data_IF_521224241742
#
_entry.id   IF_521224241742
#
_cell.length_a   1.000
_cell.length_b   1.000
_cell.length_c   1.000
_cell.angle_alpha   90.00
_cell.angle_beta   90.00
_cell.angle_gamma   90.00
#
_symmetry.space_group_name_H-M   'P 1'
#
loop_
_entity.id
_entity.type
_entity.pdbx_description
1 polymer ?
#
# COMPACT_ATOMS: atom_id res chain seq x y z
N UNK A 1 -15.94 -6.12 -12.78
CA UNK A 1 -14.90 -5.24 -13.36
C UNK A 1 -14.35 -5.62 -14.98
N UNK A 2 -14.73 -6.94 -15.54
CA UNK A 2 -14.67 -7.11 -16.86
C UNK A 2 -15.74 -6.11 -17.87
N UNK A 3 -16.39 -5.86 -17.30
CA UNK A 3 -17.71 -4.76 -17.79
C UNK A 3 -17.57 -3.91 -18.11
N UNK A 4 -16.40 -3.41 -17.23
CA UNK A 4 -15.98 -1.52 -17.31
C UNK A 4 -14.28 -1.25 -17.62
N UNK A 5 -13.94 -2.50 -18.08
CA UNK A 5 -12.46 -2.59 -18.34
C UNK A 5 -12.05 -1.30 -19.71
N UNK A 6 -13.03 -1.26 -20.60
CA UNK A 6 -12.79 0.00 -21.59
C UNK A 6 -12.94 0.86 -21.29
N UNK A 7 -13.83 1.53 -20.31
CA UNK A 7 -13.86 2.78 -19.49
C UNK A 7 -13.24 2.99 -18.41
N UNK A 8 -11.91 2.02 -17.71
CA UNK A 8 -11.44 2.42 -17.16
C UNK A 8 -10.31 3.48 -18.01
N UNK A 9 -9.36 4.38 -17.41
CA UNK A 9 -8.22 5.18 -17.57
C UNK A 9 -7.08 4.33 -17.81
N UNK A 10 -5.84 4.60 -18.73
CA UNK A 10 -4.88 3.82 -18.80
C UNK A 10 -4.39 3.78 -17.69
N UNK A 11 -3.34 2.61 -17.79
CA UNK A 11 -2.89 2.14 -15.89
C UNK A 11 -1.82 3.48 -15.23
N UNK A 12 -0.88 4.30 -16.73
CA UNK A 12 -0.49 5.32 -16.03
C UNK A 12 -1.20 6.37 -15.25
N UNK A 13 -2.20 6.98 -15.95
CA UNK A 13 -2.92 7.47 -15.77
C UNK A 13 -3.75 7.25 -14.11
N UNK A 14 -4.12 6.01 -14.12
CA UNK A 14 -4.82 5.21 -12.74
C UNK A 14 -3.90 5.54 -11.55
N UNK A 15 -2.62 4.84 -12.12
CA UNK A 15 -1.18 5.45 -11.20
C UNK A 15 -0.97 6.69 -10.57
N UNK A 16 -1.04 7.82 -11.57
CA UNK A 16 -0.88 8.81 -11.37
C UNK A 16 -1.94 9.45 -10.12
N UNK A 17 -3.08 9.33 -10.70
CA UNK A 17 -4.64 9.68 -10.12
C UNK A 17 -4.71 9.29 -8.82
N UNK A 18 -3.81 7.79 -8.54
CA UNK A 18 -3.80 7.39 -6.64
C UNK A 18 -2.80 8.44 -6.32
N UNK A 19 -1.76 8.27 -6.83
CA UNK A 19 -0.41 9.05 -6.13
C UNK A 19 -0.68 10.51 -5.70
N UNK A 20 -1.72 11.23 -6.62
CA UNK A 20 -2.31 12.44 -6.39
C UNK A 20 -3.10 12.12 -5.27
N UNK A 21 -4.39 11.54 -5.34
CA UNK A 21 -5.37 11.05 -3.96
C UNK A 21 -4.39 11.35 -2.65
N UNK A 22 -3.46 9.83 -2.48
CA UNK A 22 -2.36 9.86 -1.55
C UNK A 22 -1.65 11.77 -0.94
N UNK A 23 -1.46 12.38 -2.15
CA UNK A 23 -0.84 13.37 -1.90
C UNK A 23 -1.86 14.06 -1.28
N UNK A 24 -3.17 14.81 -1.88
CA UNK A 24 -3.89 15.10 -1.27
C UNK A 24 -4.26 15.03 0.07
N UNK A 25 -5.03 13.97 0.53
CA UNK A 25 -5.32 13.43 1.36
C UNK A 25 -3.91 13.88 2.34
N UNK A 26 -2.82 13.75 2.34
CA UNK A 26 -1.66 14.37 3.63
C UNK A 26 -1.43 15.38 3.46
N UNK A 27 -1.84 15.95 2.55
CA UNK A 27 -2.17 17.80 2.81
C UNK A 27 -3.32 18.24 3.39
N UNK A 28 -4.47 17.33 3.33
CA UNK A 28 -5.98 18.01 4.14
C UNK A 28 -5.83 17.75 5.38
N UNK A 29 -5.34 15.93 5.31
CA UNK A 29 -5.83 15.72 6.87
C UNK A 29 -4.08 14.83 7.71
N UNK A 30 -3.23 15.85 7.51
CA UNK A 30 -1.60 15.28 7.65
C UNK A 30 -1.70 14.09 9.03
N UNK A 31 -2.58 13.95 9.89
CA UNK A 31 -2.81 12.95 11.03
C UNK A 31 -3.27 11.94 10.54
N UNK A 32 -3.93 11.50 9.68
CA UNK A 32 -4.34 10.43 9.28
C UNK A 32 -3.34 9.04 8.92
N UNK A 33 -3.30 8.00 9.03
CA UNK A 33 -2.90 6.76 8.37
C UNK A 33 -3.32 7.01 7.04
N UNK A 34 -2.27 6.53 6.27
CA UNK A 34 -2.62 6.01 4.04
C UNK A 34 -1.55 5.32 4.06
N UNK A 35 -2.20 4.09 3.52
CA UNK A 35 -1.76 2.86 2.94
C UNK A 35 -1.22 2.81 1.83
N UNK A 36 0.20 2.85 1.87
CA UNK A 36 0.74 1.97 0.34
C UNK A 36 0.08 0.51 0.38
N UNK A 37 -0.71 0.89 -0.93
CA UNK A 37 -1.67 -0.52 -1.49
C UNK A 37 -1.05 -1.08 -2.29
N UNK A 38 -0.76 -2.85 -2.10
CA UNK A 38 -0.80 -3.47 -3.54
C UNK A 38 -1.01 -3.42 -4.47
N UNK A 39 -2.17 -2.54 -4.76
CA UNK A 39 -2.91 -2.44 -5.74
C UNK A 39 -2.08 -1.23 -6.55
N UNK A 40 -1.42 -0.07 -5.98
CA UNK A 40 -0.39 0.70 -6.97
C UNK A 40 0.78 -0.26 -7.58
N UNK A 41 1.19 -0.89 -6.60
CA UNK A 41 2.31 -1.98 -6.96
C UNK A 41 1.92 -2.97 -8.04
N UNK A 42 0.45 -3.34 -8.03
CA UNK A 42 0.23 -3.71 -9.01
C UNK A 42 0.16 -3.33 -10.67
N UNK A 43 0.51 -2.08 -10.79
CA UNK A 43 0.48 -0.83 -11.57
C UNK A 43 1.77 -0.52 -11.74
N UNK A 44 2.60 -0.05 -11.21
CA UNK A 44 3.72 -0.11 -11.19
C UNK A 44 4.49 -1.06 -9.85
N UNK A 45 5.78 -1.67 -9.92
CA UNK A 45 6.56 -2.37 -9.48
C UNK A 45 7.01 -1.11 -8.17
N UNK A 46 7.38 0.14 -8.65
CA UNK A 46 7.47 0.97 -7.34
C UNK A 46 6.55 1.76 -6.95
N UNK A 47 5.21 1.25 -7.18
CA UNK A 47 3.75 2.28 -6.95
C UNK A 47 3.57 2.23 -4.95
N UNK A 48 4.60 1.43 -4.46
CA UNK A 48 4.33 1.54 -2.99
C UNK A 48 5.19 2.35 -2.80
N UNK A 49 6.37 2.44 -2.76
CA UNK A 49 7.69 3.41 -2.60
C UNK A 49 7.48 4.63 -3.04
N UNK A 50 7.18 4.91 -4.28
CA UNK A 50 6.49 6.18 -4.56
C UNK A 50 4.71 6.74 -3.96
N UNK A 51 4.21 5.72 -3.45
CA UNK A 51 3.07 6.32 -2.74
C UNK A 51 3.68 6.31 -1.19
N UNK A 52 5.01 5.40 -0.48
CA UNK A 52 5.64 6.18 0.53
C UNK A 52 5.82 7.73 0.73
N UNK A 53 6.87 7.88 -0.76
CA UNK A 53 7.55 9.23 -0.97
C UNK A 53 6.50 10.29 -1.04
N UNK A 54 5.33 10.10 -1.00
CA UNK A 54 4.42 11.17 -1.15
C UNK A 54 3.34 11.42 0.08
N UNK A 55 3.53 10.51 1.18
CA UNK A 55 3.15 10.75 2.38
C UNK A 55 1.83 9.07 3.11
N UNK A 56 1.60 8.51 2.31
CA UNK A 56 1.76 7.19 2.78
C UNK A 56 2.29 6.51 3.78
N UNK A 57 2.04 6.14 4.68
CA UNK A 57 2.74 5.90 6.33
C UNK A 57 2.26 4.84 6.73
N UNK A 58 1.50 3.60 6.09
CA UNK A 58 0.92 2.33 6.77
C UNK A 58 1.07 1.28 5.39
N UNK A 59 2.09 0.08 5.52
CA UNK A 59 2.16 -1.07 4.66
C UNK A 59 2.15 -1.84 5.60
N UNK A 60 0.91 -3.23 4.28
CA UNK A 60 0.40 -4.71 4.97
C UNK A 60 1.60 -5.95 3.85
N UNK A 61 2.03 -6.18 4.95
CA UNK A 61 2.83 -7.49 4.04
C UNK A 61 1.70 -8.79 4.08
N UNK A 62 1.93 -9.34 3.04
CA UNK A 62 0.78 -10.53 2.81
C UNK A 62 1.12 -11.88 3.50
N UNK A 63 0.47 -12.29 4.49
CA UNK A 63 1.02 -13.16 5.49
C UNK A 63 -0.30 -14.34 5.37
N UNK A 64 -1.14 -13.94 3.97
CA UNK A 64 -1.90 -15.75 3.60
C UNK A 64 -1.12 -16.28 3.22
N UNK A 65 -1.62 -17.98 3.85
CA UNK A 65 -0.47 -18.77 3.36
C UNK A 65 -0.79 -19.34 2.05
N UNK A 66 0.24 -19.93 1.80
CA UNK A 66 0.29 -20.27 0.11
C UNK A 66 -0.95 -20.85 -0.42
N UNK A 67 -1.17 -21.75 0.42
CA UNK A 67 -2.08 -22.73 -0.75
C UNK A 67 -3.53 -21.78 -0.17
N UNK A 68 -3.86 -20.96 0.38
CA UNK A 68 -5.21 -20.29 0.07
C UNK A 68 -5.08 -18.73 -0.51
N UNK A 69 -3.77 -18.47 -1.26
CA UNK A 69 -3.26 -17.34 -1.60
C UNK A 69 -4.33 -17.31 -3.29
N UNK A 70 -4.39 -18.55 -3.99
CA UNK A 70 -5.21 -18.60 -4.76
C UNK A 70 -6.81 -18.12 -4.66
N UNK A 71 -7.44 -18.17 -3.92
CA UNK A 71 -8.41 -17.99 -3.67
C UNK A 71 -8.83 -16.58 -3.01
N UNK A 72 -7.58 -15.17 -3.04
CA UNK A 72 -7.76 -14.54 -2.81
C UNK A 72 -6.78 -13.33 -3.69
N UNK A 73 -7.13 -14.08 -5.21
CA UNK A 73 -6.60 -13.35 -6.53
C UNK A 73 -7.42 -12.38 -6.83
N UNK A 74 -7.65 -11.05 -6.30
CA UNK A 74 -8.96 -10.13 -6.16
C UNK A 74 -8.63 -9.26 -7.28
N UNK A 75 -7.72 -9.13 -8.36
CA UNK A 75 -6.90 -8.55 -9.41
C UNK A 75 -5.86 -8.74 -9.91
N UNK A 76 -5.34 -8.49 -11.32
CA UNK A 76 -4.32 -9.17 -12.11
C UNK A 76 -3.78 -8.59 -11.59
N UNK A 77 -2.07 -9.29 -11.63
CA UNK A 77 -1.19 -8.77 -11.48
C UNK A 77 0.00 -8.91 -9.73
N UNK A 78 -1.44 -9.12 -8.81
CA UNK A 78 -1.57 -8.99 -7.26
C UNK A 78 0.34 -9.39 -7.03
N UNK A 79 1.25 -8.06 -6.61
CA UNK A 79 2.15 -9.00 -6.02
C UNK A 79 2.40 -10.11 -5.24
N UNK A 80 3.66 -10.79 -5.01
CA UNK A 80 3.40 -11.60 -3.45
C UNK A 80 2.47 -12.99 -3.66
N UNK A 81 2.26 -13.08 -4.92
CA UNK A 81 1.31 -14.70 -4.99
C UNK A 81 2.19 -16.19 -4.71
N UNK A 82 3.60 -16.57 -4.93
CA UNK A 82 4.22 -17.35 -5.12
C UNK A 82 5.13 -17.33 -4.08
N UNK A 83 5.21 -16.20 -2.97
CA UNK A 83 6.15 -15.83 -1.95
C UNK A 83 5.48 -16.27 -0.72
N UNK A 84 6.41 -16.89 0.18
CA UNK A 84 5.71 -17.11 1.78
C UNK A 84 5.82 -16.13 2.17
N UNK A 85 5.09 -15.88 3.69
CA UNK A 85 4.65 -14.76 4.30
C UNK A 85 6.23 -14.20 4.89
N UNK A 86 7.56 -14.61 5.57
CA UNK A 86 8.69 -14.61 5.65
C UNK A 86 9.10 -13.84 4.42
N UNK A 87 9.18 -14.63 3.38
CA UNK A 87 9.72 -13.53 2.17
C UNK A 87 9.53 -12.34 1.94
N UNK A 88 7.93 -12.79 1.73
CA UNK A 88 6.93 -11.56 1.12
C UNK A 88 7.47 -10.37 2.63
N UNK A 89 7.04 -10.77 3.86
CA UNK A 89 7.48 -9.55 4.56
C UNK A 89 9.35 -8.74 4.78
N UNK A 90 10.11 -9.94 4.44
CA UNK A 90 11.59 -9.28 4.44
C UNK A 90 11.53 -8.54 3.10
N UNK A 91 10.95 -8.73 1.73
CA UNK A 91 11.11 -7.96 1.04
C UNK A 91 10.77 -6.70 0.98
N UNK A 92 9.36 -6.60 1.67
CA UNK A 92 8.95 -5.17 2.02
C UNK A 92 9.59 -4.44 2.95
N UNK A 93 10.47 -5.36 3.99
CA UNK A 93 11.33 -4.48 4.56
C UNK A 93 12.15 -3.75 4.10
N UNK A 94 12.78 -4.64 2.61
CA UNK A 94 14.29 -3.91 2.03
C UNK A 94 13.67 -2.77 1.32
N UNK A 95 12.73 -3.01 0.78
CA UNK A 95 12.12 -2.00 0.17
C UNK A 95 11.18 -0.84 0.88
N UNK A 96 10.94 -0.48 1.83
CA UNK A 96 10.57 0.56 2.43
C UNK A 96 12.28 1.14 2.97
N UNK A 97 13.18 0.63 3.28
CA UNK A 97 14.48 1.21 4.24
C UNK A 97 15.37 1.49 2.53
N UNK A 98 14.62 1.34 1.37
CA UNK A 98 14.88 1.72 0.25
C UNK A 98 14.74 2.69 0.00
N UNK A 99 13.29 3.27 0.55
CA UNK A 99 12.91 4.62 0.03
C UNK A 99 13.45 5.29 1.24
N UNK A 100 14.38 4.99 1.77
CA UNK A 100 14.85 5.92 2.82
C UNK A 100 13.33 6.52 4.15
N UNK A 101 12.67 5.10 4.40
CA UNK A 101 11.76 5.05 5.08
C UNK A 101 12.01 4.26 6.69
N UNK A 102 11.67 3.91 7.33
CA UNK A 102 12.07 3.06 8.31
C UNK A 102 10.29 2.25 9.38
N UNK A 103 10.82 1.38 9.47
CA UNK A 103 9.24 0.58 9.71
C UNK A 103 9.54 0.75 11.23
N UNK A 104 8.44 1.24 11.92
CA UNK A 104 8.35 0.80 13.29
C UNK A 104 7.15 -0.44 13.32
N UNK A 105 7.71 -1.06 14.09
CA UNK A 105 6.82 -2.62 14.66
C UNK A 105 6.54 -2.62 16.20
N UNK A 106 7.49 -2.33 16.99
CA UNK A 106 7.07 -2.04 18.38
C UNK A 106 5.89 -1.01 18.64
N UNK A 107 5.20 -0.82 18.25
CA UNK A 107 4.27 0.96 18.90
C UNK A 107 3.41 0.74 17.96
N UNK A 108 2.26 1.54 18.53
CA UNK A 108 0.73 1.17 18.64
C UNK A 108 0.65 1.56 16.97
N UNK A 109 0.47 1.29 16.14
CA UNK A 109 -0.04 1.26 14.71
C UNK A 109 -1.45 2.59 14.41
N UNK A 110 -1.85 3.41 15.77
CA UNK A 110 -2.75 4.06 15.46
C UNK A 110 -2.49 5.56 14.72
N UNK A 111 -3.22 6.01 13.99
CA UNK A 111 -3.08 7.50 13.50
C UNK A 111 -3.22 8.58 14.60
N UNK A 112 -2.16 9.38 14.64
CA UNK A 112 -2.34 10.71 15.78
C UNK A 112 -3.83 11.19 15.48
N UNK A 113 -4.23 11.23 14.44
CA UNK A 113 -6.17 11.57 14.59
C UNK A 113 -6.67 10.94 15.38
N UNK A 114 -6.22 9.62 15.65
CA UNK A 114 -7.46 9.26 16.33
C UNK A 114 -6.76 9.15 18.18
N UNK A 115 -5.30 9.17 18.12
CA UNK A 115 -4.45 9.21 19.80
C UNK A 115 -5.09 10.55 20.27
N UNK A 116 -5.46 11.86 19.06
CA UNK A 116 -5.68 12.76 19.65
C UNK A 116 -7.24 13.08 19.93
N UNK A 117 -8.20 12.73 19.30
CA UNK A 117 -9.51 11.94 19.62
C UNK A 117 -9.86 11.83 21.05
N UNK A 118 -8.89 10.61 21.16
CA UNK A 118 -9.57 10.19 22.37
C UNK A 118 -9.03 10.41 23.82
N UNK A 119 -8.12 11.91 23.37
CA UNK A 119 -7.31 12.39 24.73
C UNK A 119 -8.37 13.19 24.79
N UNK A 120 -9.14 13.79 24.45
CA UNK A 120 -10.61 14.47 24.74
C UNK A 120 -11.84 14.10 25.62
#
# INVERSE_FOLDING_TARGET
LWRYREALPSQQERLRLGLHMVSCLRLLMPDINIAATTALQAIDPEGREKALEIGANVIMPNITPLGNRGNYRLYENKPGMDEGAEESTRRLMESVKQSGCEIQLDTWGDSLHFQNRVKK
#
